data_IF_897320233262
#
_entry.id   IF_897320233262
#
_cell.length_a   1.000
_cell.length_b   1.000
_cell.length_c   1.000
_cell.angle_alpha   90.00
_cell.angle_beta   90.00
_cell.angle_gamma   90.00
#
_symmetry.space_group_name_H-M   'P 1'
#
loop_
_entity.id
_entity.type
_entity.pdbx_description
1 polymer ?
#
# COMPACT_ATOMS: atom_id res chain seq x y z
N UNK A 1 20.40 17.12 -24.38
CA UNK A 1 20.51 16.24 -23.87
C UNK A 1 19.26 15.84 -23.44
N UNK A 2 18.18 14.84 -23.86
CA UNK A 2 17.11 14.27 -23.32
C UNK A 2 16.77 13.12 -22.11
N UNK A 3 16.61 13.61 -21.44
CA UNK A 3 17.06 12.67 -19.87
C UNK A 3 16.25 11.26 -20.24
N UNK A 4 15.74 11.04 -21.07
CA UNK A 4 14.96 9.70 -21.59
C UNK A 4 15.76 8.18 -21.54
N UNK A 5 16.95 8.70 -21.43
CA UNK A 5 18.09 7.12 -21.78
C UNK A 5 18.15 6.48 -20.70
N UNK A 6 17.52 6.93 -19.10
CA UNK A 6 17.71 5.69 -18.03
C UNK A 6 16.67 4.78 -18.39
N UNK A 7 16.83 3.79 -19.29
CA UNK A 7 15.85 2.28 -18.91
C UNK A 7 16.26 2.05 -17.76
N UNK A 8 15.95 2.13 -16.30
CA UNK A 8 16.27 1.67 -15.05
C UNK A 8 14.63 0.70 -15.26
N UNK A 9 15.17 -0.27 -15.53
CA UNK A 9 14.23 -1.92 -15.18
C UNK A 9 14.06 -2.01 -14.14
N UNK A 10 12.89 -1.43 -13.59
CA UNK A 10 12.04 -1.04 -12.16
C UNK A 10 11.48 -2.33 -12.48
N UNK A 11 11.62 -3.59 -12.28
CA UNK A 11 11.01 -4.88 -13.02
C UNK A 11 10.63 -4.71 -10.93
N UNK A 12 9.29 -4.76 -10.79
CA UNK A 12 8.66 -4.61 -8.97
C UNK A 12 8.62 -6.29 -9.17
N UNK A 13 8.97 -6.68 -7.65
CA UNK A 13 8.90 -8.17 -7.73
C UNK A 13 8.04 -8.60 -7.30
N UNK A 14 7.14 -9.75 -7.72
CA UNK A 14 5.91 -10.30 -7.06
C UNK A 14 5.83 -10.09 -5.59
N UNK A 15 7.15 -9.95 -5.11
CA UNK A 15 7.40 -9.92 -3.31
C UNK A 15 6.24 -8.63 -2.95
N UNK A 16 7.22 -7.30 -4.16
CA UNK A 16 7.02 -6.15 -3.60
C UNK A 16 5.06 -6.02 -4.05
N UNK A 17 5.20 -6.19 -5.13
CA UNK A 17 3.49 -6.07 -5.51
C UNK A 17 2.62 -6.50 -4.73
N UNK A 18 2.98 -7.61 -3.73
CA UNK A 18 2.01 -8.34 -2.65
C UNK A 18 2.26 -7.69 -1.48
N UNK A 19 2.93 -7.04 -1.28
CA UNK A 19 2.94 -6.22 0.27
C UNK A 19 1.90 -4.82 -0.31
N UNK A 20 1.98 -4.24 -1.64
CA UNK A 20 1.20 -3.31 -1.87
C UNK A 20 -0.06 -3.58 -1.32
N UNK A 21 -0.24 -4.82 -2.15
CA UNK A 21 -1.58 -5.08 -2.55
C UNK A 21 -2.53 -5.63 -1.34
N UNK A 22 -1.15 -6.18 -0.22
CA UNK A 22 -1.65 -6.34 1.59
C UNK A 22 -1.97 -5.33 2.29
N UNK A 23 -1.18 -4.03 2.15
CA UNK A 23 -1.04 -2.72 2.61
C UNK A 23 -2.56 -2.09 2.10
N UNK A 24 -2.63 -2.07 0.73
CA UNK A 24 -4.15 -1.28 0.26
C UNK A 24 -5.01 -2.11 0.89
N UNK A 25 -5.63 -2.93 0.76
CA UNK A 25 -6.41 -4.17 1.36
C UNK A 25 -6.65 -4.06 2.86
N UNK A 26 -5.67 -3.66 3.67
CA UNK A 26 -5.71 -3.41 5.18
C UNK A 26 -6.06 -2.20 5.47
N UNK A 27 -5.67 -1.02 4.69
CA UNK A 27 -6.39 -0.10 4.79
C UNK A 27 -7.75 0.17 4.09
N UNK A 28 -8.29 -0.72 3.40
CA UNK A 28 -9.46 -0.57 2.88
C UNK A 28 -10.53 -1.12 3.80
N UNK A 29 -9.79 -2.46 4.52
CA UNK A 29 -10.51 -2.72 5.80
C UNK A 29 -10.51 -2.37 6.87
N UNK A 30 -9.66 -1.16 6.94
CA UNK A 30 -9.37 0.15 8.17
C UNK A 30 -11.36 0.85 7.94
N UNK A 31 -11.44 1.45 6.69
CA UNK A 31 -12.61 2.07 6.24
C UNK A 31 -14.07 1.44 6.41
N UNK A 32 -14.17 0.04 6.38
CA UNK A 32 -15.09 -0.63 6.30
C UNK A 32 -14.95 -1.42 8.02
N UNK A 33 -14.14 -1.44 8.82
CA UNK A 33 -13.91 -1.87 9.91
C UNK A 33 -15.34 -1.56 10.90
N UNK A 34 -15.71 -0.72 11.01
CA UNK A 34 -16.89 -0.61 12.23
C UNK A 34 -18.13 -1.14 11.39
N UNK A 35 -17.84 -1.58 10.00
CA UNK A 35 -19.25 -1.92 9.38
C UNK A 35 -19.55 -3.57 9.53
N UNK A 36 -17.80 -4.39 9.53
CA UNK A 36 -17.58 -5.44 9.87
C UNK A 36 -18.11 -5.66 11.34
N UNK A 37 -17.18 -5.00 12.11
CA UNK A 37 -17.77 -5.33 13.69
C UNK A 37 -19.51 -5.00 13.81
N UNK A 38 -19.96 -4.63 13.15
CA UNK A 38 -21.84 -4.57 13.24
C UNK A 38 -22.14 -5.97 12.31
N UNK A 39 -22.06 -6.25 11.43
CA UNK A 39 -21.92 -7.48 11.07
C UNK A 39 -21.49 -8.86 11.48
N UNK A 40 -20.10 -9.02 12.23
CA UNK A 40 -20.00 -9.68 13.12
C UNK A 40 -21.08 -9.84 14.59
N UNK A 41 -21.09 -8.61 14.82
CA UNK A 41 -21.98 -8.74 16.31
C UNK A 41 -23.36 -9.18 16.15
N UNK A 42 -23.61 -8.46 15.61
CA UNK A 42 -25.16 -9.06 14.92
C UNK A 42 -25.57 -10.71 14.44
N UNK A 43 -24.41 -11.51 14.54
CA UNK A 43 -24.48 -12.41 13.52
C UNK A 43 -24.49 -12.79 12.12
N UNK A 44 -24.32 -11.83 11.17
CA UNK A 44 -24.50 -12.46 10.10
C UNK A 44 -23.21 -12.66 9.24
N UNK A 45 -21.94 -12.97 10.03
CA UNK A 45 -20.71 -13.05 9.71
C UNK A 45 -20.97 -14.51 8.69
N UNK A 46 -21.78 -15.38 8.33
CA UNK A 46 -22.33 -16.52 7.96
C UNK A 46 -23.64 -16.15 6.39
N UNK A 47 -23.98 -14.79 6.60
CA UNK A 47 -25.28 -14.53 5.55
C UNK A 47 -24.46 -13.25 4.81
N UNK A 48 -22.95 -12.99 4.87
CA UNK A 48 -22.31 -11.91 4.57
C UNK A 48 -22.82 -11.81 2.96
N UNK A 49 -23.53 -12.43 2.45
CA UNK A 49 -24.12 -12.35 0.42
C UNK A 49 -25.54 -12.16 0.57
N UNK A 50 -25.89 -12.60 1.61
CA UNK A 50 -27.37 -12.25 1.83
C UNK A 50 -27.67 -11.57 2.09
N UNK A 51 -27.07 -10.40 3.07
CA UNK A 51 -26.92 -9.56 3.98
C UNK A 51 -27.67 -7.60 3.02
N UNK A 52 -27.37 -7.99 1.56
CA UNK A 52 -28.07 -6.97 1.03
C UNK A 52 -29.60 -6.47 0.98
N UNK A 53 -30.16 -7.76 1.39
CA UNK A 53 -31.56 -7.67 1.45
C UNK A 53 -32.50 -8.01 2.59
N UNK A 54 -31.57 -7.53 3.83
CA UNK A 54 -32.26 -7.91 4.91
C UNK A 54 -32.21 -6.18 5.36
N UNK A 55 -33.39 -6.42 6.09
CA UNK A 55 -34.54 -4.96 6.07
C UNK A 55 -33.75 -4.16 7.65
N UNK A 56 -33.18 -5.33 8.58
CA UNK A 56 -32.27 -5.00 9.74
C UNK A 56 -31.32 -4.51 9.77
N UNK A 57 -30.74 -5.12 8.45
CA UNK A 57 -29.26 -4.59 8.94
C UNK A 57 -28.95 -3.42 7.44
N UNK A 58 -30.50 -2.97 6.67
CA UNK A 58 -30.27 -1.39 6.30
C UNK A 58 -30.93 -0.10 6.98
N UNK A 59 -31.60 -0.76 7.98
CA UNK A 59 -31.96 0.27 9.45
C UNK A 59 -30.66 0.23 10.44
N UNK A 60 -29.82 -0.57 10.60
CA UNK A 60 -28.62 -0.35 11.09
C UNK A 60 -27.53 0.24 10.67
N UNK A 61 -26.88 0.30 9.04
CA UNK A 61 -25.99 0.78 8.60
C UNK A 61 -26.97 2.57 8.45
N UNK A 62 -27.91 2.51 8.21
CA UNK A 62 -28.32 4.10 7.80
C UNK A 62 -28.65 4.79 8.98
N UNK A 63 -28.23 4.14 10.14
CA UNK A 63 -28.35 4.41 11.47
C UNK A 63 -26.93 5.24 12.01
N UNK A 64 -25.55 4.09 11.64
CA UNK A 64 -24.79 4.00 12.16
C UNK A 64 -23.86 5.00 11.99
N UNK A 65 -23.27 5.80 12.33
CA UNK A 65 -22.03 6.85 11.86
C UNK A 65 -20.96 6.28 12.58
N UNK A 66 -20.14 5.85 12.26
CA UNK A 66 -18.93 5.57 12.39
C UNK A 66 -18.27 6.41 12.90
N UNK A 67 -17.87 6.72 14.76
CA UNK A 67 -17.66 7.16 15.79
C UNK A 67 -16.26 7.15 15.80
N UNK A 68 -15.35 6.08 15.37
CA UNK A 68 -14.15 5.79 15.72
C UNK A 68 -13.17 5.45 14.28
N UNK A 69 -13.09 6.07 14.08
CA UNK A 69 -12.07 5.88 12.56
C UNK A 69 -10.53 4.78 12.95
N UNK A 70 -10.62 3.33 12.55
CA UNK A 70 -9.68 2.38 12.68
C UNK A 70 -8.13 2.91 12.23
N UNK A 71 -7.73 4.20 12.95
CA UNK A 71 -6.76 4.42 12.60
C UNK A 71 -5.52 3.35 12.78
N UNK A 72 -5.40 2.43 13.75
CA UNK A 72 -3.95 1.69 14.32
C UNK A 72 -4.36 0.87 13.18
N UNK A 73 -5.44 0.26 12.04
CA UNK A 73 -5.20 -0.68 10.85
C UNK A 73 -4.89 0.40 9.75
N UNK A 74 -5.30 1.80 9.84
CA UNK A 74 -5.10 2.41 8.45
C UNK A 74 -3.16 2.79 8.65
N UNK A 75 -2.89 3.09 9.68
CA UNK A 75 -0.97 3.25 10.26
C UNK A 75 -0.57 2.30 9.96
N UNK A 76 -1.01 0.96 10.05
CA UNK A 76 -0.51 -0.36 9.90
C UNK A 76 -0.19 -0.50 8.85
N UNK A 77 -1.36 -0.57 8.04
CA UNK A 77 -1.15 -0.82 6.43
C UNK A 77 -0.66 0.38 5.41
N UNK A 78 -0.14 1.45 6.12
CA UNK A 78 0.51 2.61 5.57
C UNK A 78 2.07 2.33 5.16
N UNK A 79 2.11 1.57 7.01
CA UNK A 79 3.68 1.70 6.90
C UNK A 79 3.88 0.63 6.44
N UNK A 80 2.86 -0.41 5.86
CA UNK A 80 3.32 -1.53 5.50
C UNK A 80 3.81 -1.44 3.85
N UNK A 81 3.14 -0.16 3.08
CA UNK A 81 3.00 0.63 1.86
C UNK A 81 4.31 1.52 1.87
N UNK A 82 4.54 2.12 2.89
CA UNK A 82 5.86 3.07 2.60
C UNK A 82 7.30 1.82 2.72
N UNK A 83 6.90 0.92 3.67
CA UNK A 83 8.02 -0.04 3.78
C UNK A 83 8.74 -1.16 2.49
N UNK A 84 7.60 -1.21 1.59
CA UNK A 84 7.33 -1.73 0.68
C UNK A 84 8.10 -0.98 -0.20
N UNK A 85 7.90 0.58 -0.17
CA UNK A 85 8.55 1.43 -1.24
C UNK A 85 10.35 1.51 -0.43
N UNK A 86 10.76 2.03 0.50
CA UNK A 86 11.40 1.73 1.34
C UNK A 86 12.58 1.09 0.85
N UNK A 87 12.01 -0.72 0.98
CA UNK A 87 12.90 -1.81 0.33
C UNK A 87 13.21 -1.50 -1.19
N UNK A 88 12.16 -1.34 -2.10
CA UNK A 88 12.21 -0.80 -3.21
C UNK A 88 13.31 0.02 -4.05
N UNK A 89 13.34 1.14 -2.84
CA UNK A 89 14.32 2.02 -3.58
C UNK A 89 15.81 1.52 -2.62
N UNK A 90 16.12 1.39 -1.62
CA UNK A 90 17.15 0.91 -1.37
C UNK A 90 17.26 -0.43 -2.23
N UNK A 91 17.05 -1.16 -2.83
CA UNK A 91 17.61 -1.90 -4.20
C UNK A 91 17.76 -1.71 -5.14
N UNK A 92 17.35 -0.60 -5.84
CA UNK A 92 17.65 0.09 -6.77
C UNK A 92 18.86 1.11 -6.53
N UNK A 93 18.88 1.99 -5.52
CA UNK A 93 20.22 2.54 -5.46
C UNK A 93 21.61 1.30 -5.16
N UNK A 94 20.91 0.29 -4.48
CA UNK A 94 22.30 -0.95 -4.43
C UNK A 94 22.48 -1.66 -5.45
N UNK A 95 22.00 -1.18 -6.74
CA UNK A 95 22.14 -2.18 -8.09
C UNK A 95 23.59 -1.58 -8.67
N UNK A 96 24.24 -2.13 -9.19
CA UNK A 96 25.74 -2.08 -9.43
C UNK A 96 25.60 -0.81 -10.48
N UNK A 97 24.66 -0.92 -11.24
CA UNK A 97 24.82 0.59 -12.58
C UNK A 97 24.32 1.91 -11.26
N UNK A 98 23.45 2.23 -10.60
CA UNK A 98 23.72 3.29 -9.96
C UNK A 98 25.18 4.08 -9.65
N UNK A 99 25.86 2.75 -8.81
CA UNK A 99 27.30 2.96 -8.20
C UNK A 99 28.12 3.14 -9.56
N UNK A 100 28.09 2.71 -10.77
CA UNK A 100 29.02 2.85 -11.88
C UNK A 100 28.16 4.29 -12.09
N UNK A 101 27.60 4.98 -12.52
CA UNK A 101 27.00 6.08 -12.91
C UNK A 101 27.82 7.31 -11.97
N UNK A 102 27.27 7.20 -10.31
CA UNK A 102 28.34 8.11 -9.70
C UNK A 102 29.71 8.21 -9.84
N UNK A 103 30.33 6.93 -9.87
CA UNK A 103 31.77 6.81 -9.76
C UNK A 103 32.16 7.04 -11.36
N UNK A 104 31.58 7.15 -12.52
CA UNK A 104 31.58 8.22 -13.66
C UNK A 104 31.69 9.37 -13.68
N UNK A 105 30.30 9.90 -13.11
CA UNK A 105 30.12 11.79 -12.80
C UNK A 105 31.32 11.80 -12.02
N UNK A 106 32.16 11.64 -10.72
CA UNK A 106 33.13 11.99 -10.10
C UNK A 106 34.43 11.55 -10.73
N UNK A 107 34.84 10.82 -11.75
CA UNK A 107 35.94 11.09 -12.57
C UNK A 107 35.45 11.66 -13.84
N UNK A 108 34.56 12.11 -14.15
CA UNK A 108 34.42 13.62 -15.48
C UNK A 108 34.56 14.54 -14.98
N UNK A 109 34.42 15.35 -13.65
CA UNK A 109 34.64 16.33 -12.87
C UNK A 109 36.30 16.51 -12.55
N UNK A 110 36.85 15.59 -12.30
CA UNK A 110 38.21 15.58 -12.08
C UNK A 110 39.08 15.79 -13.24
N UNK A 111 38.02 15.55 -14.62
CA UNK A 111 39.33 15.92 -16.15
C UNK A 111 39.06 17.54 -16.74
N UNK A 112 37.90 18.05 -15.75
CA UNK A 112 37.90 19.09 -16.31
C UNK A 112 38.06 20.47 -15.31
N UNK A 113 39.37 19.94 -14.76
CA UNK A 113 40.38 20.95 -14.43
C UNK A 113 41.95 21.21 -15.35
#
# INVERSE_FOLDING_TARGET
MTLQERKYNVRIKFIEWGLIIAGAVIIFISFIWDYLQIIVREGFAGEFLSLPGDQHFYQATVQYQPVNFAWSLFIFGEVLILFSITMMVIRIKKSPMVRQENSRMDANDHVKL
#
